data_IF_596975392015
#
_entry.id   IF_596975392015
#
_cell.length_a   1.000
_cell.length_b   1.000
_cell.length_c   1.000
_cell.angle_alpha   90.00
_cell.angle_beta   90.00
_cell.angle_gamma   90.00
#
_symmetry.space_group_name_H-M   'P 1'
#
loop_
_entity.id
_entity.type
_entity.pdbx_description
1 polymer ?
#
# COMPACT_ATOMS: atom_id res chain seq x y z
N UNK A 1 -21.10 -41.40 15.64
CA UNK A 1 -21.07 -39.86 15.91
C UNK A 1 -21.94 -39.23 14.80
N UNK A 2 -22.66 -38.30 15.77
CA UNK A 2 -24.08 -37.40 15.47
C UNK A 2 -23.32 -37.05 14.15
N UNK A 3 -24.26 -36.70 12.86
CA UNK A 3 -23.81 -35.85 11.86
C UNK A 3 -23.48 -34.64 12.00
N UNK A 4 -24.61 -34.20 12.94
CA UNK A 4 -25.16 -32.63 13.39
C UNK A 4 -23.38 -32.11 14.39
N UNK A 5 -23.32 -33.06 14.95
CA UNK A 5 -21.43 -32.96 15.83
C UNK A 5 -20.57 -32.63 15.26
N UNK A 6 -20.66 -33.72 14.23
CA UNK A 6 -19.44 -33.48 13.17
C UNK A 6 -19.43 -32.55 12.27
N UNK A 7 -20.32 -31.69 11.78
CA UNK A 7 -20.95 -30.55 10.62
C UNK A 7 -20.26 -29.41 11.50
N UNK A 8 -20.90 -29.45 12.96
CA UNK A 8 -20.54 -28.39 13.85
C UNK A 8 -18.91 -27.99 13.89
N UNK A 9 -18.05 -29.07 14.05
CA UNK A 9 -16.45 -29.10 14.93
C UNK A 9 -15.81 -29.02 13.31
N UNK A 10 -16.59 -29.41 12.24
CA UNK A 10 -15.74 -28.66 11.33
C UNK A 10 -15.88 -27.04 10.51
N UNK A 11 -17.31 -27.02 10.58
CA UNK A 11 -17.59 -25.50 10.52
C UNK A 11 -16.62 -24.67 11.51
N UNK A 12 -16.90 -24.90 13.08
CA UNK A 12 -16.03 -24.77 14.57
C UNK A 12 -14.28 -24.56 13.54
N UNK A 13 -13.70 -25.58 12.88
CA UNK A 13 -12.94 -25.53 12.25
C UNK A 13 -12.47 -24.06 11.19
N UNK A 14 -13.54 -24.35 10.20
CA UNK A 14 -13.44 -23.19 8.98
C UNK A 14 -13.38 -21.95 10.05
N UNK A 15 -14.31 -21.87 10.96
CA UNK A 15 -14.29 -20.10 11.66
C UNK A 15 -13.18 -19.88 12.10
N UNK A 16 -12.36 -20.78 12.45
CA UNK A 16 -11.07 -20.60 13.36
C UNK A 16 -9.78 -20.31 11.97
N UNK A 17 -9.79 -20.76 11.57
CA UNK A 17 -9.20 -20.75 9.85
C UNK A 17 -9.28 -19.38 9.53
N UNK A 18 -10.37 -19.15 8.96
CA UNK A 18 -11.05 -17.82 8.53
C UNK A 18 -10.54 -16.67 9.37
N UNK A 19 -10.60 -16.86 10.80
CA UNK A 19 -10.59 -15.52 11.82
C UNK A 19 -9.29 -15.68 11.83
N UNK A 20 -8.24 -16.35 12.41
CA UNK A 20 -6.69 -16.45 11.81
C UNK A 20 -6.05 -15.93 10.20
N UNK A 21 -6.29 -16.15 9.55
CA UNK A 21 -5.88 -16.21 8.29
C UNK A 21 -6.68 -15.04 7.15
N UNK A 22 -7.88 -15.23 7.26
CA UNK A 22 -8.17 -14.32 6.21
C UNK A 22 -9.29 -12.98 6.30
N UNK A 23 -9.39 -13.01 7.77
CA UNK A 23 -9.86 -11.82 8.31
C UNK A 23 -9.71 -10.52 8.05
N UNK A 24 -10.09 -9.42 8.24
CA UNK A 24 -9.84 -8.32 8.29
C UNK A 24 -8.80 -7.46 9.19
N UNK A 25 -8.05 -8.71 9.91
CA UNK A 25 -7.20 -8.04 10.64
C UNK A 25 -6.11 -9.26 10.56
N UNK A 26 -6.44 -10.24 9.93
CA UNK A 26 -5.99 -11.87 9.38
C UNK A 26 -4.15 -11.45 9.04
N UNK A 27 -3.43 -12.70 9.05
CA UNK A 27 -1.96 -13.07 8.59
C UNK A 27 -1.82 -12.28 7.25
N UNK A 28 -2.77 -12.60 6.28
CA UNK A 28 -3.05 -12.11 5.03
C UNK A 28 -2.84 -10.51 4.63
N UNK A 29 -3.85 -10.17 5.28
CA UNK A 29 -3.85 -8.53 4.90
C UNK A 29 -2.53 -8.01 6.12
N UNK A 30 -2.13 -8.15 6.90
CA UNK A 30 -0.85 -8.03 7.81
C UNK A 30 0.63 -8.11 6.88
N UNK A 31 0.50 -9.49 6.27
CA UNK A 31 2.07 -9.33 5.00
C UNK A 31 1.77 -8.23 3.75
N UNK A 32 0.53 -8.17 3.60
CA UNK A 32 0.28 -7.08 2.24
C UNK A 32 0.41 -5.98 2.94
N UNK A 33 -0.14 -5.16 4.10
CA UNK A 33 0.11 -3.93 4.87
C UNK A 33 1.92 -3.84 4.97
N UNK A 34 2.23 -4.66 5.95
CA UNK A 34 3.75 -5.13 6.07
C UNK A 34 4.31 -4.62 4.64
N UNK A 35 4.42 -4.66 3.52
CA UNK A 35 5.32 -4.79 2.19
C UNK A 35 4.84 -3.09 1.76
N UNK A 36 3.44 -2.77 1.60
CA UNK A 36 2.94 -1.35 1.05
C UNK A 36 4.07 -0.34 2.25
N UNK A 37 3.94 -0.71 3.66
CA UNK A 37 4.67 0.45 4.77
C UNK A 37 5.63 0.08 4.14
N UNK A 38 6.57 -0.76 3.86
CA UNK A 38 7.84 -0.86 3.62
C UNK A 38 8.43 -0.01 2.24
N UNK A 39 7.49 -0.03 1.78
CA UNK A 39 8.00 0.61 -0.05
C UNK A 39 7.56 1.95 0.82
N UNK A 40 6.59 2.80 1.26
CA UNK A 40 6.21 3.67 1.85
C UNK A 40 7.58 4.19 2.55
N UNK A 41 7.86 3.44 3.55
CA UNK A 41 9.09 3.97 4.13
C UNK A 41 10.48 4.21 3.64
N UNK A 42 10.76 3.04 2.41
CA UNK A 42 11.91 3.54 1.59
C UNK A 42 11.84 4.67 0.74
N UNK A 43 10.51 5.13 0.30
CA UNK A 43 10.26 6.14 -0.35
C UNK A 43 10.33 7.62 0.34
N UNK A 44 10.19 7.57 1.60
CA UNK A 44 9.77 8.16 2.71
C UNK A 44 12.04 8.89 2.94
N UNK A 45 12.47 8.00 2.75
CA UNK A 45 14.11 8.01 3.69
C UNK A 45 14.67 8.27 2.57
N UNK A 46 14.08 7.80 0.76
CA UNK A 46 15.06 8.73 -0.06
C UNK A 46 14.54 10.01 -0.99
N UNK A 47 12.94 10.02 -0.10
CA UNK A 47 12.64 12.10 -0.62
C UNK A 47 13.32 12.62 0.71
N UNK A 48 13.63 12.76 1.82
CA UNK A 48 14.27 13.27 2.90
C UNK A 48 15.93 13.32 2.28
N UNK A 49 16.35 12.48 1.82
CA UNK A 49 17.84 12.57 1.52
C UNK A 49 18.19 13.25 0.16
N UNK A 50 16.56 13.10 -0.76
CA UNK A 50 16.67 14.14 -1.75
C UNK A 50 16.53 15.64 -1.52
N UNK A 51 15.64 16.14 0.22
CA UNK A 51 15.24 17.41 0.02
C UNK A 51 16.74 17.76 1.09
N UNK A 52 17.50 17.17 1.29
CA UNK A 52 18.84 17.52 1.78
C UNK A 52 19.33 18.24 1.05
N UNK A 53 19.67 17.24 0.36
CA UNK A 53 20.63 17.18 -1.13
C UNK A 53 20.30 18.79 -1.38
N UNK A 54 19.19 19.13 -1.79
CA UNK A 54 18.75 20.37 -2.62
C UNK A 54 19.07 21.71 -1.68
N UNK A 55 18.38 21.36 -0.06
CA UNK A 55 18.74 22.12 0.46
C UNK A 55 20.01 23.25 0.63
N UNK A 56 21.07 21.46 0.44
CA UNK A 56 22.39 22.15 0.80
C UNK A 56 22.94 22.52 -0.93
N UNK A 57 22.39 22.41 -1.93
CA UNK A 57 22.24 23.06 -3.02
C UNK A 57 22.20 24.34 -3.41
N UNK A 58 20.97 24.51 -2.61
CA UNK A 58 20.23 25.90 -2.63
C UNK A 58 21.25 27.12 -1.86
N UNK A 59 21.71 26.30 -0.45
CA UNK A 59 22.63 27.45 0.45
C UNK A 59 23.87 27.46 -0.65
N UNK A 60 24.47 26.72 -1.01
CA UNK A 60 25.56 26.55 -2.16
C UNK A 60 25.45 27.43 -3.22
N UNK A 61 24.20 27.72 -3.77
CA UNK A 61 24.10 28.82 -5.17
C UNK A 61 23.40 30.18 -4.61
N UNK A 62 23.39 30.50 -2.94
CA UNK A 62 22.78 31.78 -2.17
C UNK A 62 24.56 32.05 -2.10
N UNK A 63 24.83 31.68 -1.50
CA UNK A 63 26.77 31.83 -1.53
C UNK A 63 27.17 32.58 -2.96
N UNK A 64 27.10 31.37 -4.12
CA UNK A 64 27.65 32.18 -5.35
C UNK A 64 26.16 33.04 -5.88
N UNK A 65 25.54 33.14 -5.55
CA UNK A 65 25.00 34.34 -5.81
C UNK A 65 25.34 35.80 -5.52
N UNK A 66 26.39 35.40 -4.33
CA UNK A 66 26.55 36.76 -3.78
C UNK A 66 28.16 37.13 -4.26
N UNK A 67 28.83 35.87 -5.01
CA UNK A 67 29.95 35.89 -5.94
C UNK A 67 29.65 36.33 -7.35
N UNK A 68 28.56 35.83 -7.61
CA UNK A 68 28.08 36.56 -9.30
C UNK A 68 28.40 38.28 -8.75
N UNK A 69 26.88 38.42 -7.77
CA UNK A 69 27.21 40.04 -7.91
C UNK A 69 28.45 40.39 -7.28
N UNK A 70 29.55 39.82 -7.14
CA UNK A 70 30.83 40.33 -6.69
C UNK A 70 31.73 40.39 -8.05
N UNK A 71 31.94 39.49 -8.77
CA UNK A 71 31.74 39.56 -10.21
C UNK A 71 30.93 40.76 -11.28
N UNK A 72 30.03 40.71 -10.90
CA UNK A 72 29.16 41.44 -11.67
C UNK A 72 29.44 42.72 -11.23
N UNK A 73 29.96 43.33 -9.92
CA UNK A 73 30.43 44.73 -9.87
C UNK A 73 32.07 45.06 -10.13
N UNK A 74 32.63 43.73 -10.24
CA UNK A 74 34.42 43.93 -11.26
C UNK A 74 33.87 44.47 -12.66
N UNK A 75 33.10 43.66 -13.03
CA UNK A 75 33.13 43.69 -14.93
C UNK A 75 32.49 45.06 -14.73
N UNK A 76 31.48 45.85 -14.02
CA UNK A 76 30.93 47.26 -14.46
C UNK A 76 31.28 47.86 -13.81
N UNK A 77 32.66 47.82 -13.04
CA UNK A 77 33.68 49.23 -12.56
C UNK A 77 32.90 49.86 -11.65
N UNK A 78 31.92 49.15 -10.47
CA UNK A 78 31.01 49.93 -10.15
C UNK A 78 31.66 49.62 -8.60
N UNK A 79 31.28 50.74 -7.64
CA UNK A 79 32.44 51.03 -6.49
C UNK A 79 31.77 50.13 -5.21
N UNK A 80 32.19 49.36 -4.18
CA UNK A 80 32.21 48.48 -3.52
C UNK A 80 30.76 48.63 -2.75
N UNK A 81 29.99 49.91 -2.74
CA UNK A 81 28.61 49.89 -1.99
C UNK A 81 27.33 50.31 -3.11
N UNK A 82 27.98 50.15 -4.40
CA UNK A 82 26.95 49.93 -5.45
C UNK A 82 25.96 48.57 -5.19
N UNK A 83 24.14 48.83 -5.40
CA UNK A 83 23.45 47.90 -5.10
C UNK A 83 23.38 47.23 -6.59
N UNK A 84 23.56 46.46 -6.88
CA UNK A 84 23.12 45.36 -8.23
C UNK A 84 21.57 45.08 -7.92
N UNK A 85 20.51 45.80 -8.90
CA UNK A 85 19.71 45.00 -8.56
C UNK A 85 19.05 44.19 -9.91
N UNK A 86 19.32 43.11 -9.23
CA UNK A 86 18.76 41.88 -10.40
C UNK A 86 17.58 42.21 -10.63
N UNK A 87 16.93 42.60 -12.09
CA UNK A 87 15.52 42.66 -12.12
C UNK A 87 15.48 40.90 -12.72
N UNK A 88 15.03 40.61 -11.66
CA UNK A 88 14.00 39.33 -11.93
C UNK A 88 12.64 40.04 -13.11
N UNK A 89 12.83 39.21 -14.21
CA UNK A 89 11.94 39.22 -15.32
C UNK A 89 10.53 38.62 -14.52
N UNK A 90 9.58 39.62 -13.95
CA UNK A 90 8.46 38.97 -13.31
C UNK A 90 7.75 38.44 -14.32
N UNK A 91 7.94 37.19 -15.23
CA UNK A 91 7.46 36.40 -15.85
C UNK A 91 6.03 37.10 -16.11
N UNK A 92 5.45 37.73 -16.85
CA UNK A 92 3.61 37.89 -17.54
C UNK A 92 2.97 36.90 -16.90
N UNK A 93 2.50 37.92 -15.91
CA UNK A 93 0.85 36.75 -15.31
C UNK A 93 0.14 36.72 -17.05
N UNK A 94 0.56 36.28 -18.35
CA UNK A 94 -0.45 35.69 -19.20
C UNK A 94 -0.94 34.63 -18.29
N UNK A 95 -2.30 34.84 -17.82
CA UNK A 95 -3.50 33.92 -17.42
C UNK A 95 -3.26 32.58 -18.65
N UNK A 96 -2.98 32.02 -18.49
CA UNK A 96 -2.94 30.41 -18.72
C UNK A 96 -3.42 29.74 -17.93
N UNK A 97 -4.78 29.92 -17.44
CA UNK A 97 -5.98 29.24 -17.11
C UNK A 97 -6.28 28.01 -17.90
N UNK A 98 -5.18 26.99 -18.38
CA UNK A 98 -5.65 25.53 -19.12
C UNK A 98 -4.77 24.77 -19.18
N UNK A 99 -5.30 23.42 -18.17
CA UNK A 99 -4.31 22.40 -18.04
C UNK A 99 -3.45 22.22 -17.56
N UNK A 100 -3.31 21.87 -16.11
CA UNK A 100 -3.28 20.94 -15.13
C UNK A 100 -3.63 19.74 -15.79
N UNK A 101 -3.02 18.79 -16.66
CA UNK A 101 -3.51 17.47 -16.53
C UNK A 101 -2.61 16.91 -15.45
N UNK A 102 -3.73 17.02 -14.53
CA UNK A 102 -3.83 15.34 -13.50
C UNK A 102 -3.61 14.12 -14.29
N UNK A 103 -1.70 14.24 -13.97
CA UNK A 103 -1.30 12.85 -14.11
C UNK A 103 -0.26 12.95 -12.65
N UNK A 104 -0.61 13.05 -11.61
CA UNK A 104 -1.50 11.74 -11.09
C UNK A 104 -1.01 10.15 -12.57
N UNK A 105 0.31 10.44 -12.54
CA UNK A 105 0.60 9.34 -13.05
C UNK A 105 0.47 8.14 -11.21
N UNK A 106 -0.85 7.86 -11.20
CA UNK A 106 -0.96 6.61 -10.74
C UNK A 106 -0.98 5.83 -12.09
N UNK A 107 0.34 5.39 -11.98
CA UNK A 107 1.02 4.57 -11.90
C UNK A 107 -0.19 3.34 -11.41
N UNK A 108 -0.70 3.13 -12.10
CA UNK A 108 -1.59 2.04 -11.65
C UNK A 108 -1.10 1.20 -12.13
N UNK A 109 0.07 0.69 -11.23
CA UNK A 109 1.06 -0.62 -11.51
C UNK A 109 -0.08 -1.43 -11.05
N UNK A 110 -0.27 -2.20 -12.56
CA UNK A 110 -0.95 -3.32 -12.55
C UNK A 110 0.10 -4.28 -12.43
N UNK A 111 0.46 -4.48 -11.07
CA UNK A 111 1.52 -5.19 -10.33
C UNK A 111 0.27 -5.99 -9.50
N UNK A 112 0.28 -7.02 -10.35
CA UNK A 112 -0.61 -8.22 -10.29
C UNK A 112 -1.34 -7.82 -8.98
N UNK A 113 -2.49 -7.34 -9.08
CA UNK A 113 -3.15 -6.98 -8.01
C UNK A 113 -3.16 -8.22 -7.21
N UNK A 114 -2.98 -8.65 -6.01
CA UNK A 114 -3.06 -10.29 -5.64
C UNK A 114 -4.81 -10.65 -5.36
N UNK A 115 -5.19 -11.44 -6.09
CA UNK A 115 -6.21 -11.36 -6.24
C UNK A 115 -6.90 -11.28 -5.06
N UNK A 116 -7.66 -9.83 -5.54
CA UNK A 116 -8.62 -9.16 -4.17
C UNK A 116 -9.15 -9.88 -2.87
N UNK A 117 -8.67 -9.95 -2.01
CA UNK A 117 -8.84 -10.67 -0.76
C UNK A 117 -10.11 -10.99 -0.50
N UNK A 118 -11.18 -10.21 -1.40
CA UNK A 118 -12.39 -10.41 -1.26
C UNK A 118 -12.81 -11.05 -1.40
N UNK A 119 -11.98 -11.87 -3.16
CA UNK A 119 -12.71 -13.04 -3.98
C UNK A 119 -12.33 -14.53 -3.47
N UNK A 120 -10.85 -14.35 -2.35
CA UNK A 120 -10.70 -15.60 -1.70
C UNK A 120 -11.63 -15.43 -0.56
N UNK A 121 -12.16 -14.50 -0.18
CA UNK A 121 -13.10 -14.80 1.16
C UNK A 121 -14.36 -15.18 0.74
N UNK A 122 -14.62 -14.63 -0.63
CA UNK A 122 -16.08 -15.47 -1.22
C UNK A 122 -16.40 -16.58 -1.98
N UNK A 123 -14.81 -17.12 -2.44
CA UNK A 123 -14.55 -18.36 -2.11
C UNK A 123 -14.18 -19.22 -1.51
N UNK A 124 -13.66 -18.98 0.10
CA UNK A 124 -13.62 -19.69 1.28
C UNK A 124 -14.91 -19.82 1.85
N UNK A 125 -15.92 -18.69 2.23
CA UNK A 125 -17.10 -18.64 2.42
C UNK A 125 -18.01 -20.12 1.70
N UNK A 126 -18.02 -19.92 0.60
CA UNK A 126 -18.92 -20.54 -0.13
C UNK A 126 -18.41 -22.09 -0.48
N UNK A 127 -17.10 -22.53 -0.01
CA UNK A 127 -16.54 -23.66 0.21
C UNK A 127 -16.91 -24.07 1.28
N UNK A 128 -17.07 -23.38 2.48
CA UNK A 128 -17.06 -23.73 3.75
C UNK A 128 -18.49 -24.22 4.17
N UNK A 129 -19.92 -23.41 3.29
CA UNK A 129 -21.16 -24.04 3.03
C UNK A 129 -21.03 -24.86 2.63
N UNK A 130 -20.45 -25.52 1.43
CA UNK A 130 -20.68 -26.51 0.81
C UNK A 130 -19.97 -27.57 1.33
N UNK A 131 -18.87 -27.43 1.73
CA UNK A 131 -18.49 -28.67 2.56
C UNK A 131 -18.90 -29.33 4.24
N UNK A 132 -20.00 -27.83 5.08
CA UNK A 132 -20.63 -28.40 6.17
C UNK A 132 -21.70 -29.10 5.62
N UNK A 133 -22.63 -28.91 4.13
CA UNK A 133 -23.50 -29.63 3.87
C UNK A 133 -23.52 -30.89 3.13
N UNK A 134 -21.95 -30.88 2.48
CA UNK A 134 -21.46 -32.16 2.16
C UNK A 134 -21.51 -33.14 2.80
N UNK A 135 -20.86 -32.93 4.62
CA UNK A 135 -20.49 -33.63 5.35
C UNK A 135 -21.77 -34.59 6.01
N UNK A 136 -22.43 -33.38 6.02
CA UNK A 136 -24.30 -33.49 6.73
C UNK A 136 -24.97 -34.60 5.71
N UNK A 137 -24.86 -34.17 4.65
CA UNK A 137 -25.42 -35.17 3.94
C UNK A 137 -24.65 -36.72 3.65
N UNK A 138 -23.60 -36.74 3.65
CA UNK A 138 -22.80 -38.06 3.43
C UNK A 138 -22.90 -38.81 4.59
N UNK A 139 -23.06 -37.85 6.01
CA UNK A 139 -23.32 -39.22 7.25
C UNK A 139 -24.52 -39.32 7.49
N UNK A 140 -25.50 -38.53 7.03
CA UNK A 140 -27.12 -39.03 6.83
C UNK A 140 -27.28 -40.59 5.96
N UNK A 141 -26.59 -40.66 5.03
CA UNK A 141 -26.79 -41.50 3.61
C UNK A 141 -26.03 -42.48 4.17
N UNK A 142 -25.49 -42.68 5.16
CA UNK A 142 -24.58 -43.60 5.49
C UNK A 142 -25.83 -44.70 6.37
N UNK A 143 -25.70 -45.85 6.08
CA UNK A 143 -26.07 -47.07 6.85
C UNK A 143 -25.78 -47.01 8.32
N UNK A 144 -26.88 -47.25 9.33
CA UNK A 144 -26.21 -46.77 10.39
C UNK A 144 -25.30 -48.02 11.10
N UNK A 145 -24.34 -47.81 10.95
CA UNK A 145 -23.72 -49.11 11.69
C UNK A 145 -23.84 -49.32 12.89
N UNK A 146 -24.35 -51.01 12.83
CA UNK A 146 -24.42 -51.95 13.21
C UNK A 146 -23.91 -52.04 15.03
N UNK A 147 -24.59 -51.49 15.84
CA UNK A 147 -24.30 -51.80 17.39
C UNK A 147 -23.28 -52.87 17.47
N UNK A 148 -22.30 -52.05 18.42
CA UNK A 148 -21.39 -52.92 19.09
C UNK A 148 -21.87 -54.27 19.38
N UNK A 149 -21.59 -55.88 19.17
CA UNK A 149 -22.18 -56.68 19.20
C UNK A 149 -21.16 -56.97 20.98
N UNK A 150 -22.54 -56.38 21.84
CA UNK A 150 -21.69 -57.02 23.17
C UNK A 150 -21.29 -58.72 22.95
N UNK A 151 -20.02 -58.92 23.32
CA UNK A 151 -19.62 -60.31 23.52
C UNK A 151 -20.14 -60.51 25.36
N UNK A 152 -21.03 -61.28 25.37
CA UNK A 152 -20.41 -62.00 27.41
C UNK A 152 -19.26 -62.19 27.56
#
# INVERSE_FOLDING_TARGET
MNPLKASLLIAYVCAIFYSVVLSTSGLAERRLLEKEFKQVSDEVERLSVENQVLEEREKRLQNDAYALEKEARKYYLLSENAHVLKFVETKSQTVDSNHIPKAADLRLNLSVKEPPLFLLRFFYFTFSVFLCLGVYFKLKSLPPQSKPKRLN
#
